data_IF_573908920280
#
_entry.id   IF_573908920280
#
_cell.length_a   1.000
_cell.length_b   1.000
_cell.length_c   1.000
_cell.angle_alpha   90.00
_cell.angle_beta   90.00
_cell.angle_gamma   90.00
#
_symmetry.space_group_name_H-M   'P 1'
#
loop_
_entity.id
_entity.type
_entity.pdbx_description
1 polymer ?
#
# COMPACT_ATOMS: atom_id res chain seq x y z
N UNK A 1 40.38 -12.17 22.91
CA UNK A 1 39.65 -13.24 21.95
C UNK A 1 39.00 -12.11 20.88
N UNK A 2 38.60 -12.15 19.52
CA UNK A 2 38.22 -11.74 18.90
C UNK A 2 36.86 -12.38 18.56
N UNK A 3 35.85 -11.71 18.06
CA UNK A 3 34.37 -12.28 17.12
C UNK A 3 35.00 -13.01 15.72
N UNK A 4 34.83 -14.23 15.77
CA UNK A 4 34.77 -15.10 14.06
C UNK A 4 33.99 -15.26 13.30
N UNK A 5 33.88 -14.15 12.38
CA UNK A 5 32.96 -14.43 11.04
C UNK A 5 32.73 -16.33 10.92
N UNK A 6 31.62 -16.71 10.75
CA UNK A 6 30.96 -17.65 9.92
C UNK A 6 30.45 -17.68 9.32
N UNK A 7 29.50 -16.41 8.94
CA UNK A 7 28.38 -16.42 7.63
C UNK A 7 28.66 -14.66 7.82
N UNK A 8 28.04 -13.95 6.19
CA UNK A 8 27.77 -12.57 6.38
C UNK A 8 26.99 -12.36 7.81
N UNK A 9 27.51 -11.35 8.44
CA UNK A 9 26.54 -11.02 9.08
C UNK A 9 26.19 -12.13 10.64
N UNK A 10 26.90 -12.93 10.80
CA UNK A 10 26.75 -13.93 11.58
C UNK A 10 28.34 -14.02 12.12
N UNK A 11 28.75 -13.99 13.50
CA UNK A 11 30.04 -13.90 14.33
C UNK A 11 29.59 -15.07 15.29
N UNK A 12 30.95 -15.72 16.03
CA UNK A 12 31.24 -16.37 16.65
C UNK A 12 32.08 -16.09 17.82
N UNK A 13 31.67 -15.67 19.52
CA UNK A 13 33.24 -15.67 20.27
C UNK A 13 33.06 -16.21 21.55
N UNK A 14 34.19 -15.27 22.33
CA UNK A 14 34.05 -16.29 23.63
C UNK A 14 33.02 -14.77 24.29
N UNK A 15 32.88 -15.23 25.84
CA UNK A 15 32.37 -13.87 26.70
C UNK A 15 32.81 -12.82 26.38
N UNK A 16 34.24 -12.36 26.27
CA UNK A 16 34.80 -10.90 26.66
C UNK A 16 34.53 -10.40 25.13
N UNK A 17 34.02 -11.11 24.28
CA UNK A 17 33.57 -10.11 23.16
C UNK A 17 32.36 -9.60 23.27
N UNK A 18 31.55 -10.01 24.27
CA UNK A 18 30.52 -9.32 24.97
C UNK A 18 31.13 -7.77 25.86
N UNK A 19 32.32 -8.01 25.99
CA UNK A 19 32.23 -6.89 26.76
C UNK A 19 32.88 -5.57 25.85
N UNK A 20 32.87 -5.41 24.59
CA UNK A 20 33.26 -4.32 24.28
C UNK A 20 32.38 -3.66 23.47
N UNK A 21 31.13 -2.83 23.65
CA UNK A 21 29.94 -2.53 22.63
C UNK A 21 30.51 -2.02 21.35
N UNK A 22 31.63 -1.55 21.57
CA UNK A 22 32.39 -0.93 20.56
C UNK A 22 32.61 -2.20 19.04
N UNK A 23 33.23 -2.57 19.63
CA UNK A 23 33.29 -3.57 18.56
C UNK A 23 32.66 -4.14 18.04
N UNK A 24 30.99 -4.80 18.89
CA UNK A 24 30.19 -4.87 18.35
C UNK A 24 29.04 -4.13 17.29
N UNK A 25 29.22 -2.60 17.74
CA UNK A 25 28.77 -1.88 16.64
C UNK A 25 29.57 -1.79 15.46
N UNK A 26 30.75 -1.40 15.89
CA UNK A 26 31.46 -1.52 14.23
C UNK A 26 31.77 -2.56 13.21
N UNK A 27 30.95 -3.82 14.42
CA UNK A 27 30.41 -5.20 13.06
C UNK A 27 29.23 -5.15 12.75
N UNK A 28 28.06 -4.53 12.90
CA UNK A 28 26.89 -4.45 12.47
C UNK A 28 26.40 -5.16 13.65
N UNK A 29 26.77 -5.60 14.53
CA UNK A 29 25.83 -6.41 15.60
C UNK A 29 24.52 -5.58 16.03
N UNK A 30 23.35 -6.60 16.12
CA UNK A 30 22.16 -6.51 15.92
C UNK A 30 21.69 -7.06 17.29
N UNK A 31 21.75 -8.38 17.44
CA UNK A 31 21.65 -9.52 18.47
C UNK A 31 22.86 -10.10 18.82
N UNK A 32 23.08 -10.63 20.30
CA UNK A 32 23.45 -11.69 20.72
C UNK A 32 23.17 -12.58 21.08
N UNK A 33 23.24 -13.78 20.80
CA UNK A 33 23.23 -15.19 21.54
C UNK A 33 23.94 -15.89 22.44
N UNK A 34 23.65 -15.85 23.81
CA UNK A 34 24.59 -16.37 24.55
C UNK A 34 24.06 -17.47 25.38
N UNK A 35 25.67 -18.86 25.38
CA UNK A 35 25.08 -20.05 26.16
C UNK A 35 26.01 -20.21 26.72
N UNK A 36 26.01 -19.89 28.36
CA UNK A 36 26.59 -19.72 29.10
C UNK A 36 26.42 -20.11 30.72
N UNK A 37 26.87 -20.50 31.52
CA UNK A 37 26.33 -20.81 32.98
C UNK A 37 25.91 -19.52 33.95
N UNK A 38 26.37 -18.28 33.14
CA UNK A 38 25.79 -16.84 33.50
C UNK A 38 25.28 -16.29 32.69
N UNK A 39 24.66 -14.96 32.93
CA UNK A 39 23.69 -14.19 32.19
C UNK A 39 24.51 -12.87 32.42
N UNK A 40 25.22 -13.00 31.18
CA UNK A 40 26.01 -11.50 31.06
C UNK A 40 25.29 -9.95 30.75
N UNK A 41 25.96 -9.19 31.26
CA UNK A 41 25.28 -7.56 31.19
C UNK A 41 24.76 -7.42 30.01
N UNK A 42 23.70 -6.83 29.90
CA UNK A 42 22.84 -6.13 28.95
C UNK A 42 23.63 -5.02 27.89
N UNK A 43 23.45 -5.06 26.92
CA UNK A 43 24.62 -4.09 26.15
C UNK A 43 23.70 -3.43 25.40
N UNK A 44 24.10 -2.01 25.75
CA UNK A 44 22.47 -1.08 24.92
C UNK A 44 22.42 -1.00 23.32
N UNK A 45 21.23 -1.24 22.91
CA UNK A 45 20.99 -1.19 21.53
C UNK A 45 21.06 -2.46 21.15
N UNK A 46 21.44 -3.69 21.67
CA UNK A 46 21.61 -4.89 21.07
C UNK A 46 20.49 -5.87 21.54
N UNK A 47 19.81 -6.44 21.03
CA UNK A 47 18.55 -7.35 21.28
C UNK A 47 19.74 -9.08 21.99
N UNK A 48 19.29 -9.11 23.20
CA UNK A 48 20.11 -10.30 23.64
C UNK A 48 19.63 -11.63 24.25
N UNK A 49 19.44 -12.62 23.73
CA UNK A 49 18.90 -14.00 24.29
C UNK A 49 19.94 -14.55 24.99
N UNK A 50 19.59 -15.63 26.10
CA UNK A 50 20.61 -15.93 27.26
C UNK A 50 19.97 -17.86 27.33
N UNK A 51 21.16 -18.84 26.96
CA UNK A 51 20.66 -20.18 27.35
C UNK A 51 21.26 -20.29 27.89
N UNK A 52 21.21 -20.63 29.57
CA UNK A 52 21.93 -21.25 30.37
C UNK A 52 22.26 -22.88 30.33
N UNK A 53 23.70 -22.58 29.74
CA UNK A 53 24.27 -24.14 29.96
C UNK A 53 25.38 -24.22 30.43
N UNK A 54 25.56 -24.97 31.05
CA UNK A 54 27.39 -25.55 31.28
C UNK A 54 27.80 -26.30 30.25
N UNK A 55 28.96 -26.72 29.90
CA UNK A 55 29.97 -27.02 29.18
C UNK A 55 30.48 -28.81 29.80
N UNK A 56 29.19 -29.15 30.13
CA UNK A 56 29.48 -30.36 30.44
C UNK A 56 28.38 -31.70 29.63
N UNK A 57 28.67 -32.74 29.47
CA UNK A 57 28.00 -33.53 28.59
C UNK A 57 26.30 -33.72 28.48
N UNK A 58 25.84 -33.62 30.08
CA UNK A 58 24.78 -33.96 30.35
C UNK A 58 23.84 -32.54 30.16
N UNK A 59 24.17 -31.25 29.49
CA UNK A 59 23.58 -30.23 29.03
C UNK A 59 22.67 -30.51 27.78
N UNK A 60 21.61 -30.63 28.48
CA UNK A 60 20.24 -30.43 27.16
C UNK A 60 20.58 -29.21 25.96
N UNK A 61 21.27 -28.78 25.41
CA UNK A 61 21.17 -27.56 24.03
C UNK A 61 20.13 -28.04 23.20
N UNK A 62 19.84 -29.33 23.23
CA UNK A 62 18.76 -29.77 21.62
C UNK A 62 17.23 -29.27 21.83
N UNK A 63 16.76 -29.55 23.01
CA UNK A 63 15.43 -28.84 23.29
C UNK A 63 15.38 -27.36 23.35
N UNK A 64 16.21 -26.30 23.61
CA UNK A 64 16.54 -24.97 23.18
C UNK A 64 16.67 -24.42 21.71
N UNK A 65 17.80 -25.27 20.78
CA UNK A 65 18.03 -25.07 19.39
C UNK A 65 16.81 -24.63 18.15
N UNK A 66 15.56 -24.64 18.71
CA UNK A 66 14.07 -24.21 17.83
C UNK A 66 14.42 -22.54 18.01
N UNK A 67 14.43 -22.30 19.56
CA UNK A 67 14.13 -21.24 20.11
C UNK A 67 15.82 -19.83 19.49
N UNK A 68 16.60 -20.72 19.49
CA UNK A 68 17.61 -20.19 19.13
C UNK A 68 18.07 -19.45 17.91
N UNK A 69 17.44 -20.73 16.85
CA UNK A 69 17.11 -20.46 15.54
C UNK A 69 16.66 -19.28 15.21
N UNK A 70 15.16 -19.45 15.52
CA UNK A 70 14.01 -18.23 15.63
C UNK A 70 14.60 -16.79 16.32
N UNK A 71 15.46 -16.88 16.90
CA UNK A 71 16.30 -15.69 17.58
C UNK A 71 17.06 -15.11 16.41
N UNK A 72 18.16 -16.01 16.00
CA UNK A 72 18.51 -15.50 15.12
C UNK A 72 18.15 -15.41 13.73
N UNK A 73 17.29 -16.27 13.19
CA UNK A 73 16.32 -16.02 12.44
C UNK A 73 15.64 -14.72 12.38
N UNK A 74 15.15 -13.98 13.45
CA UNK A 74 14.38 -12.89 13.56
C UNK A 74 15.51 -11.76 13.83
N UNK A 75 16.94 -12.32 13.84
CA UNK A 75 17.93 -11.03 14.10
C UNK A 75 18.65 -10.59 12.46
N UNK A 76 18.60 -11.99 12.01
CA UNK A 76 19.13 -11.69 10.16
C UNK A 76 18.13 -10.92 9.90
N UNK A 77 16.75 -11.75 9.69
CA UNK A 77 15.76 -10.74 9.55
C UNK A 77 15.74 -9.71 9.68
N UNK A 78 15.41 -9.17 10.61
CA UNK A 78 15.90 -7.88 11.35
C UNK A 78 16.42 -6.50 10.59
N UNK A 79 17.03 -6.88 9.72
CA UNK A 79 17.97 -5.24 8.36
C UNK A 79 16.56 -4.68 8.16
N UNK A 80 15.42 -5.54 7.95
CA UNK A 80 14.38 -4.46 7.50
C UNK A 80 13.44 -5.10 7.79
N UNK A 81 12.39 -4.29 7.91
CA UNK A 81 11.16 -4.75 8.68
C UNK A 81 9.92 -5.10 7.33
N UNK A 82 8.91 -5.47 7.85
CA UNK A 82 8.12 -6.22 6.93
C UNK A 82 7.61 -5.35 5.82
N UNK A 83 7.69 -3.98 6.31
CA UNK A 83 6.42 -3.15 5.46
C UNK A 83 7.77 -2.44 4.63
N UNK A 84 9.30 -2.21 5.01
CA UNK A 84 10.17 -2.23 4.11
C UNK A 84 10.74 -2.97 3.09
N UNK A 85 10.11 -4.49 3.80
CA UNK A 85 10.49 -5.35 2.09
C UNK A 85 9.30 -5.42 1.36
N UNK A 86 8.43 -5.06 1.86
CA UNK A 86 6.96 -4.95 1.05
C UNK A 86 7.13 -3.64 -0.19
N UNK A 87 7.98 -2.37 0.44
CA UNK A 87 8.25 -1.31 -0.14
C UNK A 87 9.64 -1.23 -1.16
N UNK A 88 10.49 -2.21 -0.75
CA UNK A 88 11.66 -2.78 -1.66
C UNK A 88 11.15 -3.50 -3.24
N UNK A 89 9.89 -4.70 -2.91
CA UNK A 89 9.52 -5.29 -3.91
C UNK A 89 8.64 -4.21 -4.63
N UNK A 90 7.81 -3.17 -4.26
CA UNK A 90 6.84 -2.07 -5.43
C UNK A 90 8.17 -1.85 -5.93
N UNK A 91 8.66 -0.65 -5.32
CA UNK A 91 10.06 0.00 -6.10
C UNK A 91 11.11 -1.20 -7.20
N UNK A 92 11.37 -2.61 -7.14
CA UNK A 92 11.18 -3.04 -8.07
C UNK A 92 10.63 -3.36 -8.72
N UNK A 93 9.47 -3.71 -8.90
CA UNK A 93 7.96 -4.03 -9.74
C UNK A 93 7.66 -2.53 -10.49
N UNK A 94 8.53 -1.47 -9.77
CA UNK A 94 8.29 -0.48 -10.88
C UNK A 94 9.83 -0.15 -11.80
N UNK A 95 10.38 -0.81 -11.61
CA UNK A 95 11.67 -0.65 -12.37
C UNK A 95 12.93 0.13 -11.76
N UNK A 96 13.16 -0.25 -10.49
CA UNK A 96 13.61 0.85 -9.76
C UNK A 96 13.63 2.30 -9.87
N UNK A 97 12.46 2.72 -10.13
CA UNK A 97 12.21 4.07 -9.99
C UNK A 97 10.65 4.53 -9.32
N UNK A 98 10.51 5.33 -9.09
CA UNK A 98 9.42 6.04 -7.93
C UNK A 98 8.50 6.81 -8.67
N UNK A 99 7.73 6.02 -9.84
CA UNK A 99 6.78 6.54 -11.00
C UNK A 99 5.35 6.92 -9.88
N UNK A 100 5.11 8.56 -9.44
CA UNK A 100 3.86 8.53 -8.55
C UNK A 100 2.88 8.54 -9.33
N UNK A 101 2.90 8.54 -10.92
CA UNK A 101 1.18 8.35 -11.50
C UNK A 101 0.68 6.90 -11.31
N UNK A 102 2.19 5.91 -10.87
CA UNK A 102 1.34 4.58 -11.43
C UNK A 102 0.17 4.47 -10.22
N UNK A 103 -0.37 3.48 -11.00
CA UNK A 103 -1.91 2.99 -9.94
C UNK A 103 -1.00 2.16 -8.63
N UNK A 104 0.04 1.07 -9.00
CA UNK A 104 0.59 0.43 -8.02
C UNK A 104 0.79 1.15 -6.75
N UNK A 105 1.27 2.52 -6.96
CA UNK A 105 2.43 2.90 -6.00
C UNK A 105 0.86 4.04 -5.53
N UNK A 106 0.05 3.95 -6.41
CA UNK A 106 -0.99 5.35 -5.61
C UNK A 106 -1.88 4.34 -4.32
N UNK A 107 -2.04 3.24 -5.11
CA UNK A 107 -3.01 2.11 -4.56
C UNK A 107 -1.96 1.70 -3.08
N UNK A 108 -0.38 1.60 -2.74
CA UNK A 108 0.28 1.09 -1.73
C UNK A 108 0.08 2.85 -0.66
N UNK A 109 -0.02 3.79 -1.34
CA UNK A 109 0.21 4.41 -0.68
C UNK A 109 -1.50 4.92 0.37
N UNK A 110 -2.41 4.48 -0.58
CA UNK A 110 -3.67 4.45 0.14
C UNK A 110 -4.06 3.41 1.09
N UNK A 111 -3.51 2.27 1.16
CA UNK A 111 -3.38 1.06 1.83
C UNK A 111 -2.46 1.72 3.49
N UNK A 112 -1.92 2.15 2.94
CA UNK A 112 -0.42 2.23 4.33
C UNK A 112 -1.25 3.49 4.99
N UNK A 113 -2.09 4.42 4.10
CA UNK A 113 -3.34 5.01 5.23
C UNK A 113 -4.19 4.96 6.18
N UNK A 114 -4.75 3.73 5.37
CA UNK A 114 -6.03 2.51 6.17
C UNK A 114 -5.45 1.88 7.27
N UNK A 115 -3.92 1.22 7.47
CA UNK A 115 -3.02 0.61 8.22
C UNK A 115 -2.65 1.41 9.44
N UNK A 116 -2.69 2.68 8.84
CA UNK A 116 -1.98 3.63 10.40
C UNK A 116 -3.29 4.38 10.90
N UNK A 117 -4.72 4.57 10.39
CA UNK A 117 -5.18 5.37 10.85
C UNK A 117 -6.59 4.76 11.44
N UNK A 118 -7.17 4.81 12.79
CA UNK A 118 -8.00 4.34 13.33
C UNK A 118 -8.98 5.11 12.85
N UNK A 119 -9.03 6.36 12.68
CA UNK A 119 -10.04 7.81 12.08
C UNK A 119 -8.76 8.72 11.29
N UNK A 120 -8.63 9.08 10.42
CA UNK A 120 -8.01 10.00 9.64
C UNK A 120 -8.06 11.19 10.30
N UNK A 121 -7.44 11.69 11.69
CA UNK A 121 -7.52 13.30 11.65
C UNK A 121 -6.44 14.40 11.17
N UNK A 122 -5.73 13.90 10.13
CA UNK A 122 -4.62 14.46 9.05
C UNK A 122 -4.18 13.35 8.19
N UNK A 123 -4.49 13.76 6.36
CA UNK A 123 -4.54 13.19 5.64
C UNK A 123 -3.36 14.35 4.80
N UNK A 124 -2.25 13.66 4.57
CA UNK A 124 -1.34 14.10 3.54
C UNK A 124 -1.70 14.89 2.54
N UNK A 125 -1.02 15.78 2.11
CA UNK A 125 -1.94 16.32 0.78
C UNK A 125 -1.56 15.82 -0.62
N UNK A 126 -0.37 15.30 -0.68
CA UNK A 126 0.01 14.34 -1.66
C UNK A 126 -0.32 12.91 -2.18
N UNK A 127 -1.29 12.84 -1.32
CA UNK A 127 -2.66 11.85 -1.51
C UNK A 127 -3.80 11.80 -2.16
N UNK A 128 -4.29 13.07 -2.23
CA UNK A 128 -5.32 13.39 -2.52
C UNK A 128 -4.70 13.67 -4.74
N UNK A 129 -5.15 13.17 -5.23
CA UNK A 129 -5.06 13.87 -6.78
C UNK A 129 -5.48 15.49 -6.79
N UNK A 130 -5.17 16.18 -7.40
CA UNK A 130 -5.96 17.91 -7.59
C UNK A 130 -7.04 17.79 -8.07
N UNK A 131 -7.60 18.68 -7.41
CA UNK A 131 -9.29 19.14 -7.88
C UNK A 131 -9.10 19.77 -9.48
N UNK A 132 -9.65 18.85 -10.66
CA UNK A 132 -9.86 19.38 -12.20
C UNK A 132 -10.20 20.64 -12.51
N UNK A 133 -10.95 21.33 -11.52
CA UNK A 133 -11.00 22.73 -11.38
C UNK A 133 -10.07 23.84 -11.73
N UNK A 134 -8.89 23.54 -10.74
CA UNK A 134 -8.12 24.21 -10.13
C UNK A 134 -7.07 24.44 -11.94
N UNK A 135 -6.88 25.82 -11.39
CA UNK A 135 -5.70 26.15 -13.38
C UNK A 135 -4.71 25.33 -13.48
N UNK A 136 -4.41 24.47 -13.70
CA UNK A 136 -2.96 23.70 -14.07
C UNK A 136 -3.37 22.99 -15.78
N UNK A 137 -2.40 23.10 -16.77
CA UNK A 137 -2.83 23.09 -17.72
C UNK A 137 -2.65 21.51 -17.99
N UNK A 138 -3.76 20.77 -18.07
CA UNK A 138 -3.81 19.29 -18.31
C UNK A 138 -3.19 18.94 -19.95
N UNK A 139 -2.57 18.02 -19.84
CA UNK A 139 -2.57 17.10 -21.19
C UNK A 139 -3.92 17.27 -21.99
N UNK A 140 -3.85 17.75 -23.42
CA UNK A 140 -4.91 17.84 -24.30
C UNK A 140 -5.82 16.54 -24.29
N UNK A 141 -5.09 15.06 -23.79
CA UNK A 141 -5.87 14.09 -24.46
C UNK A 141 -6.53 13.29 -22.99
N UNK A 142 -6.48 13.84 -21.66
CA UNK A 142 -6.55 13.20 -21.02
C UNK A 142 -8.26 13.36 -20.50
N UNK A 143 -8.71 11.88 -20.16
CA UNK A 143 -10.32 11.75 -20.00
C UNK A 143 -11.08 12.45 -18.60
N UNK A 144 -11.46 13.58 -18.85
CA UNK A 144 -12.33 13.79 -18.21
C UNK A 144 -14.02 13.84 -17.29
N UNK A 145 -13.76 13.94 -16.24
CA UNK A 145 -14.98 12.94 -15.37
C UNK A 145 -15.98 14.27 -14.99
N UNK A 146 -17.19 14.18 -15.15
CA UNK A 146 -18.07 15.25 -14.65
C UNK A 146 -18.94 15.04 -13.83
N UNK A 147 -19.55 16.12 -13.03
CA UNK A 147 -20.88 15.18 -12.60
C UNK A 147 -22.39 15.89 -13.35
N UNK A 148 -23.05 14.80 -13.16
CA UNK A 148 -24.45 14.53 -14.31
C UNK A 148 -25.08 15.81 -14.26
N UNK A 149 -25.17 15.78 -13.25
CA UNK A 149 -26.37 17.09 -12.83
C UNK A 149 -26.12 18.48 -13.14
N UNK A 150 -24.76 19.02 -12.96
CA UNK A 150 -24.16 20.12 -12.62
C UNK A 150 -22.68 20.29 -13.53
N UNK A 151 -22.49 19.38 -14.22
CA UNK A 151 -21.19 19.50 -15.11
C UNK A 151 -19.94 20.16 -14.89
N UNK A 152 -19.80 20.36 -12.94
CA UNK A 152 -18.80 20.34 -11.96
C UNK A 152 -17.70 19.23 -12.52
N UNK A 153 -16.60 19.64 -13.24
CA UNK A 153 -15.02 18.36 -13.17
C UNK A 153 -14.99 17.61 -11.92
N UNK A 154 -14.86 16.65 -11.85
CA UNK A 154 -14.49 15.54 -10.56
C UNK A 154 -13.58 15.20 -10.06
N UNK A 155 -12.78 14.27 -11.23
CA UNK A 155 -11.38 13.75 -11.17
C UNK A 155 -11.39 13.29 -13.14
N UNK A 156 -10.16 12.80 -13.07
CA UNK A 156 -9.66 12.44 -14.16
C UNK A 156 -9.29 10.71 -14.72
N UNK A 157 -8.69 10.43 -15.79
CA UNK A 157 -8.85 9.14 -15.82
C UNK A 157 -7.25 8.67 -15.16
N UNK A 158 -6.93 9.27 -15.01
CA UNK A 158 -5.06 9.07 -14.26
C UNK A 158 -5.82 8.43 -12.53
N UNK A 159 -7.14 9.22 -11.76
CA UNK A 159 -7.76 8.87 -10.88
C UNK A 159 -8.05 7.33 -10.39
N UNK A 160 -8.44 6.90 -11.70
CA UNK A 160 -8.85 5.26 -11.65
C UNK A 160 -8.07 4.16 -11.26
N UNK A 161 -8.71 3.69 -10.01
CA UNK A 161 -7.70 2.29 -9.40
C UNK A 161 -8.37 1.64 -10.30
N UNK A 162 -8.46 0.63 -11.19
CA UNK A 162 -9.09 -0.61 -11.88
C UNK A 162 -8.43 -1.83 -11.13
N UNK A 163 -9.83 -2.21 -10.70
CA UNK A 163 -9.49 -3.95 -10.17
C UNK A 163 -9.93 -5.00 -11.16
N UNK A 164 -9.00 -6.09 -10.58
CA UNK A 164 -9.97 -7.20 -11.26
C UNK A 164 -10.73 -7.84 -10.76
N UNK A 165 -11.97 -8.62 -11.74
CA UNK A 165 -13.52 -8.95 -11.36
C UNK A 165 -13.14 -9.93 -10.49
N UNK A 166 -14.05 -10.37 -9.12
CA UNK A 166 -13.85 -11.16 -8.01
C UNK A 166 -14.31 -12.58 -8.60
N UNK A 167 -13.68 -13.05 -8.09
CA UNK A 167 -13.15 -14.71 -7.86
C UNK A 167 -15.24 -15.20 -7.39
N UNK A 168 -15.80 -16.19 -8.00
CA UNK A 168 -16.48 -17.24 -6.97
C UNK A 168 -18.19 -16.46 -7.44
N UNK A 169 -18.77 -17.20 -6.00
CA UNK A 169 -20.19 -16.93 -6.15
C UNK A 169 -21.09 -15.55 -6.00
N UNK A 170 -20.41 -14.59 -5.05
CA UNK A 170 -20.05 -13.10 -5.06
C UNK A 170 -20.54 -12.50 -6.63
N UNK A 171 -19.51 -12.88 -6.93
CA UNK A 171 -19.51 -12.16 -8.73
C UNK A 171 -20.62 -12.33 -9.97
N UNK A 172 -21.53 -13.58 -9.19
CA UNK A 172 -22.63 -13.45 -9.59
C UNK A 172 -23.82 -13.30 -8.80
N UNK A 173 -24.07 -13.27 -8.15
CA UNK A 173 -25.21 -12.94 -7.22
C UNK A 173 -25.84 -11.72 -7.61
N UNK A 174 -25.80 -10.78 -8.84
CA UNK A 174 -26.64 -9.86 -9.42
C UNK A 174 -26.74 -10.21 -10.85
N UNK A 175 -26.09 -11.23 -11.87
CA UNK A 175 -26.13 -11.74 -13.20
C UNK A 175 -27.40 -12.15 -13.04
N UNK A 176 -28.38 -11.37 -13.58
CA UNK A 176 -29.44 -12.17 -14.35
C UNK A 176 -29.12 -12.47 -15.68
N UNK A 177 -29.35 -13.55 -15.89
CA UNK A 177 -28.60 -14.64 -17.08
C UNK A 177 -29.95 -14.17 -18.29
N UNK A 178 -29.41 -13.29 -19.38
CA UNK A 178 -29.44 -12.93 -20.40
C UNK A 178 -28.12 -13.60 -20.86
N UNK A 179 -28.31 -14.44 -22.02
CA UNK A 179 -27.41 -15.43 -22.59
C UNK A 179 -27.00 -14.78 -23.96
N UNK A 180 -26.24 -14.08 -24.33
CA UNK A 180 -25.22 -13.91 -25.44
C UNK A 180 -24.25 -13.22 -25.27
N UNK A 181 -22.98 -13.60 -24.29
CA UNK A 181 -21.62 -12.62 -25.06
C UNK A 181 -20.62 -13.67 -24.45
N UNK A 182 -20.43 -14.51 -24.96
CA UNK A 182 -18.91 -15.86 -25.37
C UNK A 182 -18.07 -15.19 -26.15
N UNK A 183 -16.68 -14.26 -26.00
CA UNK A 183 -15.80 -13.80 -27.20
C UNK A 183 -16.05 -12.17 -27.09
N UNK A 184 -15.36 -11.39 -25.99
CA UNK A 184 -14.12 -10.31 -26.37
C UNK A 184 -13.69 -9.81 -24.78
N UNK A 185 -12.88 -9.81 -24.81
CA UNK A 185 -11.78 -9.63 -23.32
C UNK A 185 -11.21 -7.96 -23.07
N UNK A 186 -12.36 -7.34 -22.49
CA UNK A 186 -12.35 -6.26 -21.91
C UNK A 186 -12.23 -6.56 -20.57
N UNK A 187 -11.90 -6.77 -19.70
CA UNK A 187 -12.76 -6.73 -18.01
C UNK A 187 -13.48 -5.33 -17.49
N UNK A 188 -12.96 -4.01 -18.06
CA UNK A 188 -13.35 -3.17 -17.41
C UNK A 188 -14.75 -2.82 -17.18
N UNK A 189 -15.68 -3.21 -18.05
CA UNK A 189 -16.80 -2.83 -18.37
C UNK A 189 -17.87 -3.45 -17.08
N UNK A 190 -17.62 -3.91 -17.05
CA UNK A 190 -18.84 -4.82 -16.36
C UNK A 190 -19.29 -4.24 -14.77
N UNK A 191 -18.13 -3.56 -13.94
CA UNK A 191 -18.75 -2.52 -12.74
C UNK A 191 -19.49 -1.64 -13.25
N UNK A 192 -20.34 -1.28 -11.95
CA UNK A 192 -21.12 0.17 -12.05
C UNK A 192 -20.71 1.38 -11.51
N UNK A 193 -19.45 1.41 -11.21
CA UNK A 193 -18.87 2.35 -10.13
C UNK A 193 -17.18 2.38 -11.04
N UNK A 194 -16.63 3.53 -10.97
CA UNK A 194 -15.54 3.74 -10.46
C UNK A 194 -15.47 4.02 -9.44
N UNK A 195 -13.92 2.81 -9.08
CA UNK A 195 -12.80 3.27 -7.94
C UNK A 195 -12.23 4.26 -8.12
N UNK A 196 -11.53 5.38 -7.52
CA UNK A 196 -10.32 6.52 -7.69
C UNK A 196 -9.88 6.47 -6.61
N UNK A 197 -8.73 7.37 -6.39
CA UNK A 197 -7.97 8.14 -5.73
C UNK A 197 -8.41 9.20 -5.08
N UNK A 198 -8.90 9.50 -3.64
CA UNK A 198 -9.46 10.75 -3.24
C UNK A 198 -8.63 11.87 -3.88
N UNK A 199 -9.77 13.21 -4.13
CA UNK A 199 -9.57 14.00 -5.05
C UNK A 199 -9.95 15.24 -3.59
N UNK A 200 -9.27 16.13 -4.25
CA UNK A 200 -8.78 16.99 -3.02
C UNK A 200 -10.07 17.75 -2.44
N UNK A 201 -10.88 18.18 -3.58
CA UNK A 201 -12.76 18.30 -2.94
C UNK A 201 -13.73 17.49 -2.09
N UNK A 202 -12.63 16.04 -1.92
CA UNK A 202 -13.21 14.92 -0.90
C UNK A 202 -12.77 15.52 0.48
N UNK A 203 -11.62 15.87 0.48
CA UNK A 203 -10.94 16.10 2.19
C UNK A 203 -11.96 16.68 3.09
N UNK A 204 -12.71 17.40 2.81
CA UNK A 204 -13.53 17.49 3.96
C UNK A 204 -14.63 16.87 4.59
N UNK A 205 -14.72 15.96 3.65
CA UNK A 205 -15.72 14.56 3.80
C UNK A 205 -15.19 13.43 4.28
N UNK A 206 -13.76 13.28 4.43
CA UNK A 206 -12.80 12.22 4.93
C UNK A 206 -12.51 12.58 6.39
N UNK A 207 -12.77 14.02 6.79
CA UNK A 207 -11.84 13.98 7.95
C UNK A 207 -12.26 13.64 8.96
N UNK A 208 -11.86 12.75 9.81
CA UNK A 208 -12.63 12.28 11.12
C UNK A 208 -13.67 10.90 11.13
N UNK A 209 -13.85 10.68 9.93
CA UNK A 209 -15.02 9.96 9.63
C UNK A 209 -14.66 8.28 8.45
N UNK A 210 -14.69 7.16 9.39
CA UNK A 210 -14.31 5.62 8.50
C UNK A 210 -14.90 5.69 7.23
N UNK A 211 -16.04 6.31 7.05
CA UNK A 211 -17.24 5.77 5.91
C UNK A 211 -18.17 6.73 5.59
N UNK A 212 -18.73 7.08 4.71
CA UNK A 212 -19.71 8.43 4.14
C UNK A 212 -20.33 8.17 2.69
N UNK A 213 -21.27 9.64 2.22
CA UNK A 213 -21.39 9.44 1.12
C UNK A 213 -20.09 10.75 0.60
N UNK A 214 -20.71 10.59 -0.56
CA UNK A 214 -19.41 11.63 -1.38
C UNK A 214 -20.41 12.03 -2.87
N UNK A 215 -20.93 13.63 -1.76
CA UNK A 215 -21.44 14.30 -2.17
C UNK A 215 -20.83 15.28 -3.65
N UNK A 216 -21.76 15.99 -4.74
CA UNK A 216 -20.99 16.85 -5.51
C UNK A 216 -20.82 18.28 -4.82
N UNK A 217 -19.49 19.31 -4.71
CA UNK A 217 -19.50 20.14 -4.69
C UNK A 217 -19.85 20.87 -4.74
N UNK A 218 -20.16 21.38 -5.93
CA UNK A 218 -21.31 22.46 -6.75
C UNK A 218 -23.22 22.23 -6.19
N UNK A 219 -23.51 21.10 -6.35
CA UNK A 219 -24.89 21.00 -6.45
C UNK A 219 -25.65 20.04 -5.72
N UNK A 220 -24.44 19.29 -4.43
CA UNK A 220 -24.73 18.69 -3.39
C UNK A 220 -24.87 17.03 -3.99
N UNK A 221 -25.92 16.55 -5.00
CA UNK A 221 -26.03 15.49 -5.58
C UNK A 221 -25.05 14.39 -4.86
N UNK A 222 -25.70 13.10 -4.68
CA UNK A 222 -24.77 12.15 -4.26
C UNK A 222 -24.34 11.36 -5.62
N UNK A 223 -23.17 11.55 -5.18
CA UNK A 223 -21.99 10.91 -6.48
C UNK A 223 -21.78 9.61 -5.77
N UNK A 224 -21.27 9.20 -5.11
CA UNK A 224 -21.10 7.83 -4.40
C UNK A 224 -21.10 7.24 -2.81
N UNK A 225 -20.04 7.11 -2.57
CA UNK A 225 -19.71 6.56 -0.95
C UNK A 225 -18.30 6.70 -1.01
N UNK A 226 -17.87 6.48 0.37
CA UNK A 226 -16.34 5.95 0.60
C UNK A 226 -16.37 4.84 1.98
N UNK A 227 -15.26 3.89 2.41
CA UNK A 227 -15.33 3.43 3.31
C UNK A 227 -13.48 3.32 3.51
N UNK A 228 -13.15 3.71 4.05
CA UNK A 228 -11.84 3.29 4.81
C UNK A 228 -11.35 1.87 4.81
N UNK A 229 -11.81 1.03 5.68
CA UNK A 229 -12.24 -0.48 5.62
C UNK A 229 -12.03 -1.14 4.37
N UNK A 230 -12.80 -0.41 3.26
CA UNK A 230 -13.55 -1.57 1.61
C UNK A 230 -14.63 -1.12 1.77
N UNK A 231 -14.79 -1.18 0.60
CA UNK A 231 -16.66 -2.03 0.00
C UNK A 231 -16.06 -3.29 -1.02
N UNK A 232 -17.30 -3.81 -1.34
CA UNK A 232 -17.63 -4.74 -2.47
C UNK A 232 -17.93 -4.10 -3.74
N UNK A 233 -17.46 -4.06 -4.41
CA UNK A 233 -17.56 -3.67 -5.89
C UNK A 233 -18.83 -4.63 -6.12
N UNK A 234 -19.77 -3.97 -7.33
CA UNK A 234 -20.55 -4.76 -7.79
C UNK A 234 -20.39 -6.18 -8.91
N UNK A 235 -18.65 -6.48 -9.08
CA UNK A 235 -18.15 -7.11 -9.73
C UNK A 235 -18.07 -8.52 -8.80
N UNK A 236 -17.96 -8.35 -6.87
CA UNK A 236 -18.16 -9.63 -6.14
C UNK A 236 -16.01 -9.34 -5.46
N UNK A 237 -15.69 -8.10 -6.41
CA UNK A 237 -14.49 -7.87 -5.87
C UNK A 237 -14.25 -6.64 -4.48
N UNK A 238 -13.57 -7.15 -3.45
CA UNK A 238 -13.32 -6.36 -2.22
C UNK A 238 -12.60 -5.39 -2.33
N UNK A 239 -12.85 -4.01 -2.50
CA UNK A 239 -11.86 -3.05 -2.68
C UNK A 239 -11.43 -2.33 -1.19
N UNK A 240 -9.82 -2.20 -1.17
CA UNK A 240 -9.20 -1.58 0.05
C UNK A 240 -8.90 -0.56 0.16
N UNK A 241 -8.64 0.67 0.34
CA UNK A 241 -9.76 1.60 0.54
C UNK A 241 -10.31 1.81 -0.39
N UNK A 242 -12.25 1.79 0.10
CA UNK A 242 -13.11 2.55 -1.53
C UNK A 242 -13.38 3.76 -1.01
N UNK A 243 -13.09 4.57 -2.23
CA UNK A 243 -13.44 5.94 -3.14
C UNK A 243 -14.20 5.27 -4.10
N UNK A 244 -15.69 5.07 -4.19
CA UNK A 244 -16.64 4.80 -5.30
C UNK A 244 -17.61 5.79 -5.39
N UNK A 245 -17.62 6.04 -7.24
CA UNK A 245 -18.02 7.05 -7.58
C UNK A 245 -19.24 6.24 -8.94
N UNK A 246 -20.75 6.20 -8.96
CA UNK A 246 -21.56 5.64 -9.38
C UNK A 246 -21.72 6.15 -10.88
N UNK A 247 -21.45 5.68 -12.03
CA UNK A 247 -20.94 5.72 -13.65
C UNK A 247 -22.44 6.76 -13.76
N UNK A 248 -23.62 6.18 -13.22
CA UNK A 248 -24.94 6.50 -13.61
C UNK A 248 -24.85 8.29 -13.15
N UNK A 249 -23.90 8.74 -12.21
CA UNK A 249 -24.01 10.08 -11.66
C UNK A 249 -23.03 11.03 -11.97
N UNK A 250 -22.17 10.11 -13.07
CA UNK A 250 -21.11 10.86 -13.93
C UNK A 250 -20.94 10.65 -15.44
N UNK A 251 -20.77 11.60 -16.14
CA UNK A 251 -20.33 12.00 -17.50
C UNK A 251 -19.10 11.78 -17.58
N UNK A 252 -18.97 10.75 -18.84
CA UNK A 252 -16.95 10.88 -19.20
C UNK A 252 -16.89 11.76 -20.56
N UNK A 253 -15.78 12.61 -20.34
CA UNK A 253 -15.99 13.75 -21.40
C UNK A 253 -14.14 13.85 -21.86
N UNK A 254 -14.18 13.82 -23.51
CA UNK A 254 -12.98 13.45 -24.38
C UNK A 254 -12.22 15.03 -24.24
N UNK A 255 -11.05 15.47 -24.34
CA UNK A 255 -11.10 16.75 -24.65
C UNK A 255 -10.10 15.84 -26.10
N UNK A 256 -11.07 16.34 -27.00
CA UNK A 256 -10.58 16.34 -28.67
C UNK A 256 -9.88 17.40 -28.70
N UNK A 257 -8.27 16.96 -29.31
CA UNK A 257 -7.63 18.03 -29.62
C UNK A 257 -8.32 19.19 -30.22
N UNK A 258 -8.20 20.36 -30.09
CA UNK A 258 -8.37 21.16 -31.15
C UNK A 258 -7.75 21.58 -32.26
N UNK A 259 -8.31 20.66 -33.44
CA UNK A 259 -8.50 20.89 -34.86
C UNK A 259 -8.25 22.05 -35.21
N UNK A 260 -7.26 22.64 -35.82
CA UNK A 260 -6.81 23.77 -36.97
C UNK A 260 -8.22 23.54 -37.72
N UNK A 261 -9.37 24.42 -37.89
CA UNK A 261 -10.48 24.44 -38.51
C UNK A 261 -10.00 26.03 -39.28
N UNK A 262 -8.96 25.33 -40.17
CA UNK A 262 -8.05 26.82 -41.39
C UNK A 262 -9.50 26.65 -42.16
N UNK A 263 -10.42 27.95 -41.88
CA UNK A 263 -11.41 28.79 -42.67
C UNK A 263 -10.46 29.19 -43.98
N UNK A 264 -10.65 28.10 -44.88
CA UNK A 264 -10.29 28.33 -46.53
C UNK A 264 -11.33 29.55 -46.92
N UNK A 265 -10.91 31.06 -46.70
CA UNK A 265 -11.66 31.66 -47.50
C UNK A 265 -11.34 31.95 -48.46
N UNK A 266 -12.18 32.09 -49.92
CA UNK A 266 -12.35 32.26 -51.21
C UNK A 266 -10.99 32.74 -51.89
#
# INVERSE_FOLDING_TARGET
GGMVPVLPGLYVGGAESCSSPEALSAAGVVAVLTVDAEEPPAVPGVRAMHVRARDEPGADLLSRLDECAAFLGAARAGGVNPGFQGQLKLYEAMGCAVDTSSVLYKRYRLEMLSERFSEPQDLPREVFAVDPTTICQTSNTEVLYRCRKCRRALFRSSSILSHMEGIGPTAFAHKRITDSARLSGNSQEKCTSYFIEPVQWMEPALLGVMEGQLLCPKCTSKLGSFSWRGDQCSCGRWVTPAFQLHKSRVDEVRTLPAGNFQTAKT
#
